data_IF_802952261880
#
_entry.id   IF_802952261880
#
_cell.length_a   1.000
_cell.length_b   1.000
_cell.length_c   1.000
_cell.angle_alpha   90.00
_cell.angle_beta   90.00
_cell.angle_gamma   90.00
#
_symmetry.space_group_name_H-M   'P 1'
#
loop_
_entity.id
_entity.type
_entity.pdbx_description
1 polymer ?
#
# COMPACT_ATOMS: atom_id res chain seq x y z
N UNK A 1 -21.87 -17.96 7.95
CA UNK A 1 -21.41 -17.26 8.81
C UNK A 1 -19.73 -16.74 8.78
N UNK A 2 -19.57 -15.54 9.24
CA UNK A 2 -17.87 -15.25 9.17
C UNK A 2 -17.42 -15.46 10.26
N UNK A 3 -16.08 -16.43 9.75
CA UNK A 3 -15.09 -16.88 10.85
C UNK A 3 -14.64 -16.10 12.01
N UNK A 4 -15.03 -16.60 13.42
CA UNK A 4 -14.95 -15.61 14.29
C UNK A 4 -13.05 -15.58 14.45
N UNK A 5 -12.41 -16.79 14.17
CA UNK A 5 -10.80 -17.11 14.15
C UNK A 5 -10.24 -15.97 12.84
N UNK A 6 -10.81 -15.98 11.61
CA UNK A 6 -10.28 -15.04 10.71
C UNK A 6 -10.80 -13.81 11.18
N UNK A 7 -11.78 -12.92 12.22
CA UNK A 7 -11.78 -11.60 12.11
C UNK A 7 -10.71 -11.32 13.34
N UNK A 8 -10.81 -12.58 14.52
CA UNK A 8 -8.96 -12.37 15.40
C UNK A 8 -8.13 -12.55 14.77
N UNK A 9 -7.96 -13.10 13.96
CA UNK A 9 -6.51 -12.61 13.23
C UNK A 9 -6.23 -11.17 12.50
N UNK A 10 -7.17 -10.92 12.03
CA UNK A 10 -7.15 -9.83 11.43
C UNK A 10 -6.86 -9.36 11.96
N UNK A 11 -7.65 -8.69 13.90
CA UNK A 11 -7.38 -8.40 14.68
C UNK A 11 -6.16 -7.86 14.89
N UNK A 12 -5.59 -8.86 15.50
CA UNK A 12 -4.65 -8.91 15.77
C UNK A 12 -3.02 -8.71 15.17
N UNK A 13 -3.03 -8.70 13.72
CA UNK A 13 -2.77 -7.99 12.25
C UNK A 13 -2.51 -6.71 13.23
N UNK A 14 -3.47 -5.81 12.87
CA UNK A 14 -3.66 -4.71 13.16
C UNK A 14 -3.32 -4.05 14.69
N UNK A 15 -3.61 -5.00 15.32
CA UNK A 15 -2.60 -4.76 17.13
C UNK A 15 -1.33 -4.62 16.66
N UNK A 16 -0.77 -5.72 15.88
CA UNK A 16 0.51 -6.30 16.08
C UNK A 16 1.12 -5.35 14.95
N UNK A 17 0.82 -4.36 13.93
CA UNK A 17 1.38 -3.76 12.89
C UNK A 17 1.41 -1.99 14.05
N UNK A 18 0.25 -1.59 14.43
CA UNK A 18 -0.20 -0.37 15.26
C UNK A 18 0.84 -0.62 16.42
N UNK A 19 1.48 -1.57 17.16
CA UNK A 19 2.11 -1.79 18.03
C UNK A 19 3.82 -1.70 17.53
N UNK A 20 3.96 -2.35 16.81
CA UNK A 20 5.54 -2.03 16.05
C UNK A 20 5.69 -0.79 15.50
N UNK A 21 4.96 -0.23 14.87
CA UNK A 21 5.18 1.18 13.83
C UNK A 21 4.70 2.62 15.15
N UNK A 22 3.33 2.42 15.74
CA UNK A 22 2.79 3.54 15.87
C UNK A 22 3.31 3.62 17.36
N UNK A 23 3.16 2.66 18.11
CA UNK A 23 3.84 2.63 19.37
C UNK A 23 4.89 2.80 20.18
N UNK A 24 5.82 2.16 19.51
CA UNK A 24 6.85 1.90 19.53
C UNK A 24 7.24 3.49 19.42
N UNK A 25 6.95 3.80 17.94
CA UNK A 25 7.48 5.30 17.53
C UNK A 25 7.39 6.34 18.40
N UNK A 26 5.64 6.30 19.23
CA UNK A 26 5.68 7.30 20.27
C UNK A 26 6.28 7.43 21.68
N UNK A 27 6.16 5.79 22.29
CA UNK A 27 7.02 5.47 23.21
C UNK A 27 8.36 5.90 23.37
N UNK A 28 9.00 5.67 22.41
CA UNK A 28 10.91 6.21 22.00
C UNK A 28 10.75 7.50 22.10
N UNK A 29 9.74 8.40 21.45
CA UNK A 29 10.22 9.79 21.41
C UNK A 29 10.29 10.05 20.12
N UNK A 30 10.28 9.21 18.74
CA UNK A 30 10.46 9.44 17.30
C UNK A 30 9.78 10.72 16.95
N UNK A 31 8.24 10.70 17.27
CA UNK A 31 6.97 11.57 16.59
C UNK A 31 7.13 13.09 17.53
N UNK A 32 7.81 12.94 18.68
CA UNK A 32 8.40 13.99 19.98
C UNK A 32 9.54 15.01 19.37
N UNK A 33 10.49 14.13 18.87
CA UNK A 33 11.56 14.26 17.36
C UNK A 33 11.26 15.14 16.50
N UNK A 34 10.41 14.31 15.81
CA UNK A 34 9.30 15.32 14.43
C UNK A 34 8.85 16.38 14.68
N UNK A 35 8.21 16.45 15.68
CA UNK A 35 7.54 17.35 16.34
C UNK A 35 8.46 18.59 16.48
N UNK A 36 9.45 18.59 17.64
CA UNK A 36 10.81 19.45 17.72
C UNK A 36 11.30 20.04 16.75
N UNK A 37 11.84 19.25 15.76
CA UNK A 37 12.27 19.65 14.69
C UNK A 37 11.72 20.31 13.86
N UNK A 38 10.15 20.43 13.67
CA UNK A 38 9.01 21.08 12.77
C UNK A 38 9.20 22.25 13.62
N UNK A 39 9.00 22.80 14.99
CA UNK A 39 8.72 23.70 15.64
C UNK A 39 9.85 24.47 15.69
N UNK A 40 11.22 23.75 15.81
CA UNK A 40 12.74 24.81 15.92
C UNK A 40 13.16 25.84 14.37
N UNK A 41 12.05 25.69 13.91
CA UNK A 41 11.90 26.24 12.52
C UNK A 41 11.35 27.14 12.57
N UNK A 42 10.63 27.52 13.77
CA UNK A 42 9.89 28.64 14.15
C UNK A 42 10.54 29.33 15.68
N UNK A 43 11.85 28.78 16.20
CA UNK A 43 12.00 29.27 17.32
C UNK A 43 13.40 28.72 17.74
N UNK A 44 14.68 29.32 18.17
CA UNK A 44 16.23 29.09 18.23
C UNK A 44 16.13 28.36 19.30
N UNK A 45 15.15 27.91 20.12
CA UNK A 45 15.55 27.45 21.83
C UNK A 45 15.28 26.06 22.31
N UNK A 46 15.57 25.12 21.31
CA UNK A 46 15.45 23.74 21.04
C UNK A 46 15.98 22.73 20.23
N UNK A 47 17.08 22.43 20.23
CA UNK A 47 18.45 21.81 19.20
C UNK A 47 17.39 20.75 18.50
N UNK A 48 16.95 20.74 17.33
CA UNK A 48 16.65 19.60 16.75
C UNK A 48 17.85 18.25 16.61
N UNK A 49 16.91 17.12 17.05
CA UNK A 49 18.00 15.88 16.95
C UNK A 49 18.04 15.41 16.09
N UNK A 50 17.59 15.06 14.98
CA UNK A 50 16.91 14.65 13.76
C UNK A 50 18.13 15.89 12.48
N UNK A 51 18.97 15.47 11.31
CA UNK A 51 20.07 16.31 10.50
C UNK A 51 18.85 16.75 9.36
N UNK A 52 18.56 17.96 9.92
CA UNK A 52 17.65 18.92 8.92
C UNK A 52 18.30 19.84 8.40
N UNK A 53 19.35 19.06 7.39
CA UNK A 53 19.71 19.93 6.70
C UNK A 53 19.55 21.19 5.62
N UNK A 54 18.41 20.03 4.87
CA UNK A 54 17.76 20.80 3.95
C UNK A 54 16.01 20.97 3.93
N UNK A 55 15.82 21.24 5.38
CA UNK A 55 14.50 21.24 5.95
C UNK A 55 13.72 22.63 6.05
N UNK A 56 12.70 22.81 5.60
CA UNK A 56 11.14 22.83 5.78
C UNK A 56 10.96 24.70 6.58
N UNK A 57 12.06 24.95 6.83
CA UNK A 57 12.03 26.44 7.69
C UNK A 57 11.91 27.74 6.93
N UNK A 58 11.84 27.72 5.84
CA UNK A 58 11.40 28.65 5.17
C UNK A 58 9.92 28.49 4.25
N UNK A 59 9.29 27.06 3.97
CA UNK A 59 8.02 27.25 3.24
C UNK A 59 6.59 27.27 4.23
N UNK A 60 5.86 28.01 4.29
CA UNK A 60 4.51 28.41 4.58
C UNK A 60 4.42 26.79 5.83
N UNK A 61 4.08 27.43 7.14
CA UNK A 61 3.36 26.78 7.93
C UNK A 61 1.67 26.59 7.87
N UNK A 62 1.29 27.72 6.93
CA UNK A 62 -0.27 27.17 6.96
C UNK A 62 0.18 26.94 5.02
N UNK A 63 -0.93 25.74 5.06
CA UNK A 63 -1.55 25.26 4.09
C UNK A 63 -3.06 25.03 3.60
N UNK A 64 -3.13 24.67 4.71
CA UNK A 64 -5.22 24.58 4.36
C UNK A 64 -5.67 26.04 5.40
N UNK A 65 -4.81 26.16 6.64
CA UNK A 65 -5.06 27.38 7.37
C UNK A 65 -6.11 26.64 8.91
N UNK A 66 -5.96 25.23 8.68
CA UNK A 66 -6.31 24.34 9.44
C UNK A 66 -5.41 23.78 10.51
N UNK A 67 -5.23 24.38 11.96
CA UNK A 67 -3.75 23.78 12.70
C UNK A 67 -3.80 22.72 12.57
N UNK A 68 -4.60 21.66 13.13
CA UNK A 68 -4.61 20.12 13.29
C UNK A 68 -3.95 19.42 11.56
N UNK A 69 -4.89 19.88 10.66
CA UNK A 69 -5.02 19.33 9.32
C UNK A 69 -3.19 19.61 8.60
N UNK A 70 -2.92 21.18 8.86
CA UNK A 70 -1.27 21.72 8.66
C UNK A 70 -0.59 20.85 9.55
N UNK A 71 -0.55 20.93 10.81
CA UNK A 71 -0.04 19.88 11.41
C UNK A 71 0.66 17.88 11.06
N UNK A 72 -0.61 17.70 10.54
CA UNK A 72 -0.28 16.38 10.41
C UNK A 72 0.33 16.44 8.74
N UNK A 73 0.12 17.64 7.89
CA UNK A 73 0.39 17.46 6.59
C UNK A 73 2.39 17.78 7.04
N UNK A 74 2.39 18.33 7.98
CA UNK A 74 4.23 19.06 8.46
C UNK A 74 4.85 17.22 8.62
N UNK A 75 3.99 16.30 9.94
CA UNK A 75 4.95 15.53 10.11
C UNK A 75 4.75 14.38 8.91
N UNK A 76 3.76 14.55 8.32
CA UNK A 76 3.94 13.42 7.33
C UNK A 76 5.30 13.74 6.06
N UNK A 77 5.20 15.12 5.60
CA UNK A 77 6.65 15.71 5.00
C UNK A 77 7.60 15.61 5.40
N UNK A 78 7.73 15.78 7.23
CA UNK A 78 8.96 15.26 8.10
C UNK A 78 9.35 13.90 7.85
N UNK A 79 8.28 12.91 8.18
CA UNK A 79 8.46 11.38 8.29
C UNK A 79 8.58 11.03 6.80
N UNK A 80 8.59 11.08 5.82
CA UNK A 80 9.02 10.71 4.52
C UNK A 80 10.24 11.74 3.78
N UNK A 81 10.97 12.62 4.46
CA UNK A 81 11.69 13.88 4.44
C UNK A 81 13.35 12.41 4.54
N UNK A 82 12.40 12.05 6.06
CA UNK A 82 13.64 10.95 6.83
C UNK A 82 14.45 10.28 5.74
N UNK A 83 12.76 9.53 5.62
CA UNK A 83 12.65 8.19 4.84
C UNK A 83 13.79 8.11 3.79
N UNK A 84 13.86 9.28 2.95
CA UNK A 84 14.09 9.15 1.62
C UNK A 84 15.86 9.87 1.52
N UNK A 85 16.13 10.02 2.68
CA UNK A 85 17.75 10.81 3.05
C UNK A 85 18.23 9.88 2.27
N UNK A 86 19.22 10.47 1.80
CA UNK A 86 20.61 10.11 1.08
C UNK A 86 21.87 9.86 2.20
N UNK A 87 22.56 9.14 1.85
CA UNK A 87 23.80 8.61 3.46
C UNK A 87 24.57 10.08 2.60
N UNK A 88 25.01 11.09 3.45
CA UNK A 88 25.79 12.35 3.36
C UNK A 88 27.41 11.88 2.78
N UNK A 89 27.43 10.42 2.92
CA UNK A 89 29.05 10.16 2.72
C UNK A 89 28.94 9.68 1.30
N UNK A 90 27.97 9.11 0.64
CA UNK A 90 28.22 8.55 -0.72
C UNK A 90 27.73 9.66 -1.80
N UNK A 91 28.87 9.75 -2.79
CA UNK A 91 28.65 10.46 -3.98
C UNK A 91 28.38 9.64 -5.00
N UNK A 92 26.91 9.76 -5.38
CA UNK A 92 26.11 9.26 -5.90
C UNK A 92 24.68 8.31 -5.57
N UNK A 93 24.47 7.33 -6.41
CA UNK A 93 22.72 6.45 -6.13
C UNK A 93 23.16 5.70 -4.89
N UNK A 94 22.02 6.00 -3.92
CA UNK A 94 21.86 5.05 -2.83
C UNK A 94 21.05 3.79 -3.36
N UNK A 95 21.23 2.86 -3.83
CA UNK A 95 21.06 2.04 -4.35
C UNK A 95 20.70 1.15 -3.26
N UNK A 96 20.63 0.86 -2.19
CA UNK A 96 20.36 -0.14 -0.90
C UNK A 96 18.87 0.84 -0.53
N UNK A 97 18.70 2.37 -0.16
CA UNK A 97 17.87 3.22 0.42
C UNK A 97 16.59 2.73 -1.05
N UNK A 98 17.28 2.84 -2.30
CA UNK A 98 16.43 3.07 -3.39
C UNK A 98 15.81 1.38 -4.28
N UNK A 99 16.19 0.65 -3.35
CA UNK A 99 15.81 -0.61 -3.88
C UNK A 99 14.51 -0.92 -2.18
N UNK A 100 15.24 -0.56 -1.21
CA UNK A 100 13.96 -1.06 -0.22
C UNK A 100 13.19 0.07 -0.29
N UNK A 101 13.04 1.46 -0.59
CA UNK A 101 11.58 2.30 -0.89
C UNK A 101 11.02 1.81 -2.23
N UNK A 102 11.86 1.10 -3.06
CA UNK A 102 11.15 1.05 -4.51
C UNK A 102 10.47 -0.42 -4.16
N UNK A 103 11.12 -1.15 -3.56
CA UNK A 103 10.03 -2.62 -2.87
C UNK A 103 9.00 -2.26 -2.04
N UNK A 104 8.85 -1.40 -0.79
CA UNK A 104 7.61 -1.47 -0.05
C UNK A 104 6.71 -0.75 -0.42
N UNK A 105 7.14 0.43 -1.43
CA UNK A 105 6.22 0.74 -2.38
C UNK A 105 5.46 -0.03 -3.50
N UNK A 106 6.00 -0.90 -3.81
CA UNK A 106 5.38 -1.32 -5.24
C UNK A 106 4.15 -2.16 -4.08
N UNK A 107 4.77 -2.97 -3.10
CA UNK A 107 3.92 -4.02 -2.28
C UNK A 107 2.83 -3.16 -1.52
N UNK A 108 2.70 -2.22 -0.95
CA UNK A 108 1.84 -1.06 -0.25
C UNK A 108 1.09 -0.82 -1.81
N UNK A 109 1.72 -0.58 -2.81
CA UNK A 109 0.68 -0.17 -3.66
C UNK A 109 -0.61 -1.01 -4.35
N UNK A 110 -0.05 -2.38 -3.86
CA UNK A 110 -0.73 -3.42 -4.20
C UNK A 110 -1.62 -3.71 -3.64
N UNK A 111 -1.31 -3.40 -2.20
CA UNK A 111 -2.27 -3.75 -1.32
C UNK A 111 -3.47 -2.48 -1.28
N UNK A 112 -3.19 -1.30 -1.41
CA UNK A 112 -4.05 0.00 -1.90
C UNK A 112 -4.76 -0.21 -3.04
N UNK A 113 -3.94 -1.00 -4.40
CA UNK A 113 -4.92 -1.61 -5.55
C UNK A 113 -6.10 -2.49 -5.19
N UNK A 114 -5.88 -3.66 -4.38
CA UNK A 114 -6.79 -4.44 -4.29
C UNK A 114 -7.76 -4.24 -3.30
N UNK A 115 -7.71 -2.91 -2.37
CA UNK A 115 -8.48 -2.39 -2.03
C UNK A 115 -9.63 -1.43 -2.82
N UNK A 116 -8.99 -0.99 -3.28
CA UNK A 116 -9.16 -0.04 -4.34
C UNK A 116 -10.38 -0.74 -5.55
N UNK A 117 -10.07 -1.95 -5.66
CA UNK A 117 -10.86 -2.58 -6.45
C UNK A 117 -11.78 -3.25 -6.11
N UNK A 118 -11.95 -3.85 -4.92
CA UNK A 118 -12.58 -4.54 -3.94
C UNK A 118 -14.09 -2.68 -3.54
N UNK A 119 -13.40 -1.66 -3.18
CA UNK A 119 -14.27 -0.29 -3.26
C UNK A 119 -15.28 -0.44 -4.63
N UNK A 120 -14.76 -1.22 -5.90
CA UNK A 120 -15.37 -0.54 -6.76
C UNK A 120 -16.28 -2.03 -7.34
N UNK A 121 -16.60 -3.08 -6.30
CA UNK A 121 -17.79 -4.25 -6.74
C UNK A 121 -18.65 -3.86 -6.35
N UNK A 122 -19.99 -4.32 -6.98
CA UNK A 122 -21.20 -4.06 -6.77
C UNK A 122 -21.55 -4.17 -5.20
N UNK A 123 -20.89 -5.33 -4.90
CA UNK A 123 -21.26 -5.65 -3.42
C UNK A 123 -21.20 -4.45 -2.31
N UNK A 124 -20.31 -3.94 -2.75
CA UNK A 124 -19.67 -2.60 -1.57
C UNK A 124 -20.18 -1.22 -2.67
N UNK A 125 -21.07 -1.13 -3.34
CA UNK A 125 -21.63 0.19 -3.85
C UNK A 125 -23.09 0.84 -2.66
N UNK A 126 -22.48 1.84 -2.28
CA UNK A 126 -23.31 2.92 -1.49
C UNK A 126 -23.22 2.37 0.02
N UNK A 127 -22.33 1.61 0.42
CA UNK A 127 -21.41 0.87 1.72
C UNK A 127 -20.17 1.93 1.47
N UNK A 128 -19.82 2.37 3.01
CA UNK A 128 -18.61 2.77 3.38
C UNK A 128 -17.49 1.94 2.87
N UNK A 129 -17.42 1.05 2.18
CA UNK A 129 -16.59 0.20 1.98
C UNK A 129 -16.09 0.71 0.16
N UNK A 130 -17.09 1.22 -0.32
CA UNK A 130 -16.62 1.62 -1.40
C UNK A 130 -16.06 3.07 -1.49
N UNK A 131 -15.56 4.04 -0.45
CA UNK A 131 -15.24 5.27 -0.07
C UNK A 131 -13.69 5.29 0.15
N UNK A 132 -13.20 4.43 -0.69
CA UNK A 132 -11.63 3.52 -0.96
C UNK A 132 -10.54 5.05 -0.92
N UNK A 133 -10.69 6.16 -1.35
CA UNK A 133 -10.29 7.30 -1.05
C UNK A 133 -10.24 8.12 0.19
N UNK A 134 -10.89 7.72 0.88
CA UNK A 134 -11.38 7.85 3.01
C UNK A 134 -10.64 7.12 3.20
N UNK A 135 -11.00 5.71 2.71
CA UNK A 135 -9.83 5.02 3.72
C UNK A 135 -7.98 5.50 3.93
N UNK A 136 -7.69 5.60 2.15
CA UNK A 136 -7.05 6.56 1.56
C UNK A 136 -6.17 7.67 2.48
N UNK A 137 -7.02 8.09 3.08
CA UNK A 137 -6.46 9.96 3.50
C UNK A 137 -6.57 9.18 4.91
N UNK A 138 -7.23 8.47 5.48
CA UNK A 138 -7.37 7.64 7.18
C UNK A 138 -5.89 7.15 7.30
N UNK A 139 -5.45 6.10 6.63
CA UNK A 139 -4.32 5.38 6.56
C UNK A 139 -2.86 6.30 6.45
N UNK A 140 -3.30 7.78 5.53
CA UNK A 140 -2.14 8.57 5.66
C UNK A 140 -2.14 9.47 7.56
N UNK A 141 -2.62 9.46 7.97
CA UNK A 141 -2.51 9.79 9.49
C UNK A 141 -2.42 9.27 10.32
N UNK A 142 -3.02 7.66 9.90
CA UNK A 142 -2.89 6.61 11.35
C UNK A 142 -1.70 5.33 10.95
N UNK A 143 -1.50 5.18 9.88
CA UNK A 143 -0.46 3.87 8.98
C UNK A 143 -1.24 2.83 8.53
N UNK A 144 -1.13 2.19 7.19
CA UNK A 144 -2.48 1.40 6.52
C UNK A 144 -2.58 0.29 7.21
N UNK A 145 -1.55 -0.37 8.06
CA UNK A 145 -1.28 -1.72 9.19
C UNK A 145 -2.22 -1.90 9.89
N UNK A 146 -2.76 -0.73 10.47
CA UNK A 146 -4.02 -0.43 11.76
C UNK A 146 -5.27 -0.59 10.70
N UNK A 147 -5.27 0.05 9.88
CA UNK A 147 -6.17 0.37 8.53
C UNK A 147 -6.96 -0.35 7.62
N UNK A 148 -6.00 -1.36 7.01
CA UNK A 148 -6.30 -2.38 6.63
C UNK A 148 -6.89 -3.60 6.61
N UNK A 149 -6.28 -3.89 7.83
CA UNK A 149 -7.47 -5.32 8.21
C UNK A 149 -8.84 -4.63 9.29
N UNK A 150 -8.91 -3.57 9.26
CA UNK A 150 -10.04 -2.81 10.24
C UNK A 150 -11.14 -2.63 8.18
N UNK A 151 -10.59 -2.31 8.00
CA UNK A 151 -11.21 -2.61 6.14
C UNK A 151 -11.90 -4.13 5.59
N UNK A 152 -10.61 -5.01 6.01
CA UNK A 152 -10.86 -6.07 5.55
C UNK A 152 -12.02 -7.17 6.48
N UNK A 153 -11.72 -6.68 7.80
CA UNK A 153 -12.96 -6.98 8.98
C UNK A 153 -14.29 -6.67 8.03
N UNK A 154 -14.40 -5.36 8.22
CA UNK A 154 -15.79 -4.72 7.39
C UNK A 154 -15.91 -5.36 6.87
N UNK A 155 -15.22 -5.57 5.42
CA UNK A 155 -15.59 -6.28 3.86
C UNK A 155 -16.28 -7.84 4.40
N UNK A 156 -15.42 -8.65 5.61
CA UNK A 156 -15.98 -9.97 5.90
C UNK A 156 -17.62 -9.48 6.67
N UNK A 157 -17.80 -8.73 7.43
CA UNK A 157 -19.24 -8.62 8.01
C UNK A 157 -20.36 -7.71 7.52
N UNK A 158 -19.78 -7.10 6.00
CA UNK A 158 -20.94 -5.99 5.29
C UNK A 158 -21.08 -7.07 4.29
N UNK A 159 -19.86 -7.61 3.72
CA UNK A 159 -20.05 -8.20 2.59
C UNK A 159 -19.72 -9.55 2.25
N UNK A 160 -20.48 -10.30 1.89
CA UNK A 160 -20.58 -12.13 1.62
C UNK A 160 -21.20 -12.29 0.53
N UNK A 161 -19.81 -13.21 0.25
CA UNK A 161 -19.82 -13.09 -1.85
C UNK A 161 -20.79 -14.19 -1.60
N UNK A 162 -21.06 -15.19 -0.73
CA UNK A 162 -21.33 -16.44 -0.74
C UNK A 162 -23.07 -16.38 -0.50
N UNK A 163 -23.75 -14.90 -0.15
CA UNK A 163 -24.91 -15.05 -0.02
C UNK A 163 -25.59 -14.24 -1.32
N UNK A 164 -24.59 -13.62 -2.20
CA UNK A 164 -24.81 -13.01 -3.58
C UNK A 164 -23.49 -13.13 -4.60
N UNK A 165 -23.20 -14.11 -5.46
CA UNK A 165 -22.57 -14.40 -6.20
C UNK A 165 -22.19 -12.96 -6.94
N UNK A 166 -23.37 -12.54 -6.89
CA UNK A 166 -23.55 -10.95 -7.86
C UNK A 166 -22.71 -9.78 -7.65
N UNK A 167 -22.36 -10.39 -6.64
CA UNK A 167 -21.94 -8.82 -5.51
C UNK A 167 -20.31 -8.71 -6.39
N UNK A 168 -19.43 -9.46 -6.72
CA UNK A 168 -18.02 -9.50 -6.72
C UNK A 168 -18.45 -8.93 -7.77
N UNK A 169 -19.21 -8.68 -8.49
CA UNK A 169 -18.91 -7.91 -10.48
C UNK A 169 -18.71 -6.82 -10.43
N UNK A 170 -18.04 -6.01 -11.22
CA UNK A 170 -17.81 -4.51 -11.50
C UNK A 170 -17.64 -4.46 -12.58
N UNK A 171 -17.99 -3.13 -12.95
CA UNK A 171 -18.39 -2.02 -13.96
C UNK A 171 -16.90 -2.50 -15.16
N UNK A 172 -16.60 -3.26 -16.24
CA UNK A 172 -15.77 -2.89 -16.94
C UNK A 172 -15.03 -2.02 -17.53
N UNK A 173 -15.72 -0.79 -17.15
CA UNK A 173 -15.01 0.95 -17.30
C UNK A 173 -13.82 0.99 -16.58
N UNK A 174 -14.95 0.52 -15.13
CA UNK A 174 -14.04 1.00 -13.75
C UNK A 174 -13.16 0.17 -13.55
N UNK A 175 -13.20 -0.79 -14.10
CA UNK A 175 -11.57 -2.01 -13.84
C UNK A 175 -11.00 -1.64 -15.06
N UNK A 176 -11.16 -1.35 -16.40
CA UNK A 176 -9.86 -0.83 -17.24
C UNK A 176 -9.78 -0.08 -17.02
N UNK A 177 -10.16 1.66 -15.88
CA UNK A 177 -9.46 2.63 -16.08
C UNK A 177 -8.75 2.34 -14.79
N UNK A 178 -9.21 1.65 -13.87
CA UNK A 178 -8.18 1.31 -12.39
C UNK A 178 -6.53 1.30 -12.81
N UNK A 179 -6.30 0.37 -13.54
CA UNK A 179 -4.75 0.27 -13.84
C UNK A 179 -4.52 2.15 -14.14
N UNK A 180 -4.86 2.28 -14.45
CA UNK A 180 -4.39 3.85 -15.74
C UNK A 180 -4.79 5.03 -14.29
N UNK A 181 -5.65 5.06 -13.39
CA UNK A 181 -5.98 5.97 -12.44
C UNK A 181 -4.71 5.38 -11.23
N UNK A 182 -4.64 4.09 -11.12
CA UNK A 182 -2.96 3.93 -10.31
C UNK A 182 -1.68 4.71 -10.39
N UNK A 183 -1.57 4.19 -11.95
CA UNK A 183 -0.57 4.39 -12.79
C UNK A 183 -0.17 5.79 -12.70
N UNK A 184 -0.99 6.80 -13.20
CA UNK A 184 -1.12 8.25 -12.47
C UNK A 184 -1.05 8.94 -10.86
N UNK A 185 -1.73 8.45 -10.20
CA UNK A 185 -2.12 8.60 -8.83
C UNK A 185 -0.90 8.61 -8.30
N UNK A 186 -0.13 7.34 -8.81
CA UNK A 186 0.10 6.66 -7.17
C UNK A 186 1.35 5.92 -7.94
N UNK A 187 1.73 5.70 -9.23
CA UNK A 187 3.08 4.83 -9.53
C UNK A 187 3.63 6.09 -10.10
N UNK A 188 3.75 7.12 -10.67
CA UNK A 188 4.16 8.28 -11.18
C UNK A 188 4.62 8.89 -10.05
N UNK A 189 4.10 9.20 -8.90
CA UNK A 189 4.41 9.91 -8.02
C UNK A 189 5.24 9.29 -7.30
N UNK A 190 5.18 8.27 -7.00
CA UNK A 190 6.03 7.60 -6.04
C UNK A 190 7.24 7.44 -7.04
N UNK A 191 7.47 7.16 -8.28
CA UNK A 191 8.68 7.02 -8.75
C UNK A 191 9.41 8.91 -8.74
N UNK A 192 8.47 9.64 -8.42
CA UNK A 192 9.02 11.35 -8.23
C UNK A 192 9.39 11.21 -6.20
N UNK A 193 8.90 10.60 -6.16
CA UNK A 193 9.15 10.61 -4.40
C UNK A 193 10.64 9.45 -4.69
N UNK A 194 10.88 8.97 -5.27
CA UNK A 194 12.22 8.23 -5.28
C UNK A 194 13.41 8.81 -5.91
N UNK A 195 13.11 9.95 -6.58
CA UNK A 195 14.02 10.72 -7.10
C UNK A 195 15.20 11.48 -6.53
N UNK A 196 15.00 11.85 -4.73
CA UNK A 196 15.47 12.40 -4.13
C UNK A 196 16.99 10.95 -4.00
N UNK A 197 17.13 10.12 -3.81
CA UNK A 197 17.86 9.18 -3.83
C UNK A 197 18.90 8.61 -5.01
N UNK A 198 18.24 9.80 -6.00
CA UNK A 198 19.74 9.84 -7.13
C UNK A 198 19.81 10.77 -7.27
N UNK A 199 20.00 12.20 -5.65
CA UNK A 199 21.16 13.13 -5.44
C UNK A 199 20.93 13.99 -7.07
N UNK A 200 19.42 14.07 -7.53
CA UNK A 200 19.23 14.86 -8.92
C UNK A 200 18.22 15.93 -8.54
N UNK A 201 17.47 15.95 -7.25
CA UNK A 201 16.33 16.83 -6.77
C UNK A 201 17.33 17.91 -5.90
N UNK A 202 16.55 19.09 -6.20
CA UNK A 202 17.21 20.26 -5.10
C UNK A 202 16.54 20.15 -4.15
N UNK A 203 16.44 20.36 -2.69
CA UNK A 203 15.73 20.68 -1.57
C UNK A 203 14.15 20.81 -1.48
N UNK A 204 13.98 21.97 -2.49
CA UNK A 204 12.63 22.11 -2.49
C UNK A 204 12.02 21.40 -3.31
N UNK A 205 12.65 20.70 -4.41
CA UNK A 205 12.00 20.04 -5.21
C UNK A 205 11.70 18.32 -4.45
N UNK A 206 12.64 17.75 -4.05
CA UNK A 206 12.24 16.86 -2.59
C UNK A 206 11.13 16.94 -2.37
N UNK A 207 10.64 18.41 -2.00
CA UNK A 207 9.77 18.56 -1.09
C UNK A 207 8.51 18.45 -1.44
N UNK A 208 8.37 19.13 -2.75
CA UNK A 208 7.30 19.23 -3.53
C UNK A 208 6.58 17.44 -3.98
N UNK A 209 7.86 17.03 -4.38
CA UNK A 209 7.39 15.41 -4.64
C UNK A 209 6.92 14.63 -3.67
N UNK A 210 7.23 14.54 -2.14
CA UNK A 210 6.77 14.14 -1.19
C UNK A 210 5.41 14.68 -1.02
N UNK A 211 4.95 16.19 -0.86
CA UNK A 211 3.58 17.02 -0.68
C UNK A 211 2.72 16.38 -2.22
N UNK A 212 2.91 16.17 -3.75
CA UNK A 212 2.16 15.72 -3.95
C UNK A 212 1.64 14.48 -4.56
N UNK A 213 2.71 13.32 -3.46
CA UNK A 213 2.36 11.98 -3.25
C UNK A 213 1.57 11.89 -2.38
N UNK A 214 1.21 12.55 -0.92
CA UNK A 214 0.52 12.14 -0.11
C UNK A 214 -0.75 12.31 -0.15
N UNK A 215 -2.00 13.05 -0.83
CA UNK A 215 -2.49 12.66 -1.35
C UNK A 215 -3.18 12.03 -2.47
N UNK A 216 -2.67 10.95 -2.88
CA UNK A 216 -2.35 9.59 -4.01
C UNK A 216 -3.88 9.26 -4.28
N UNK A 217 -4.47 8.79 -2.88
CA UNK A 217 -5.81 8.07 -2.55
C UNK A 217 -6.72 8.98 -3.02
N UNK A 218 -6.88 10.22 -3.23
CA UNK A 218 -7.92 11.24 -3.24
C UNK A 218 -7.79 11.54 -4.71
N UNK A 219 -6.70 11.83 -5.29
CA UNK A 219 -6.11 11.52 -6.66
C UNK A 219 -7.04 10.55 -7.38
N UNK A 220 -6.44 9.74 -7.20
CA UNK A 220 -7.06 7.80 -7.82
C UNK A 220 -8.86 8.09 -8.16
N UNK A 221 -9.29 8.65 -6.59
CA UNK A 221 -10.61 8.68 -6.07
C UNK A 221 -11.18 9.56 -7.64
N UNK A 222 -10.98 10.69 -7.65
CA UNK A 222 -11.45 11.79 -7.87
C UNK A 222 -11.05 11.32 -10.06
N UNK A 223 -9.88 10.67 -10.27
CA UNK A 223 -9.87 10.34 -11.54
C UNK A 223 -10.83 9.32 -12.27
N UNK A 224 -11.30 8.35 -11.34
CA UNK A 224 -12.30 7.60 -11.43
C UNK A 224 -13.53 8.13 -11.40
N UNK A 225 -14.17 9.25 -10.28
CA UNK A 225 -15.32 9.46 -10.49
C UNK A 225 -15.12 10.66 -11.64
N UNK A 226 -14.25 11.63 -11.79
CA UNK A 226 -14.22 12.45 -13.12
C UNK A 226 -14.56 12.03 -14.37
N UNK A 227 -13.76 10.62 -14.93
CA UNK A 227 -14.04 9.71 -15.92
C UNK A 227 -15.21 9.37 -16.01
N UNK A 228 -15.95 8.99 -15.30
CA UNK A 228 -17.34 8.52 -15.13
C UNK A 228 -18.39 9.45 -15.60
N UNK A 229 -18.11 10.70 -15.08
CA UNK A 229 -18.71 12.16 -15.57
C UNK A 229 -18.74 12.44 -16.66
N UNK A 230 -17.59 12.19 -17.45
CA UNK A 230 -17.66 12.70 -19.10
C UNK A 230 -17.72 11.56 -20.00
N UNK A 231 -17.49 9.60 -19.40
CA UNK A 231 -18.07 9.22 -20.10
C UNK A 231 -19.24 8.52 -20.12
N UNK A 232 -20.07 9.17 -19.13
CA UNK A 232 -21.66 9.00 -19.09
C UNK A 232 -22.12 9.05 -20.07
N UNK A 233 -22.32 9.74 -21.29
CA UNK A 233 -22.59 10.15 -22.91
C UNK A 233 -22.76 8.93 -23.72
N UNK A 234 -21.47 8.53 -23.03
CA UNK A 234 -21.03 6.96 -24.41
C UNK A 234 -21.55 6.04 -23.67
N UNK A 235 -21.78 5.39 -22.77
CA UNK A 235 -22.41 4.23 -22.54
C UNK A 235 -23.35 4.20 -21.11
N UNK A 236 -24.46 3.50 -21.59
CA UNK A 236 -25.85 3.36 -20.63
C UNK A 236 -25.17 2.74 -19.45
N UNK A 237 -25.71 3.45 -18.18
CA UNK A 237 -25.39 3.08 -16.86
C UNK A 237 -25.28 1.84 -16.25
N UNK A 238 -25.21 0.72 -16.54
CA UNK A 238 -24.55 -0.27 -16.11
C UNK A 238 -24.87 -0.26 -14.40
N UNK A 239 -25.55 0.02 -13.57
CA UNK A 239 -25.69 0.42 -12.51
C UNK A 239 -26.36 -0.92 -11.54
N UNK A 240 -26.87 -1.88 -12.31
CA UNK A 240 -27.38 -3.12 -11.70
C UNK A 240 -26.04 -4.05 -11.80
N UNK A 241 -26.49 -5.35 -10.94
CA UNK A 241 -25.78 -6.32 -11.45
C UNK A 241 -26.25 -7.07 -12.63
N UNK A 242 -27.78 -7.03 -12.63
CA UNK A 242 -28.48 -7.51 -13.67
C UNK A 242 -28.20 -7.30 -15.27
N UNK A 243 -27.01 -5.59 -15.15
CA UNK A 243 -26.81 -5.39 -16.63
C UNK A 243 -25.38 -5.14 -16.74
N UNK A 244 -24.60 -6.58 -15.97
CA UNK A 244 -22.81 -6.47 -16.15
C UNK A 244 -22.84 -7.74 -16.69
N UNK A 245 -22.22 -7.43 -17.79
CA UNK A 245 -21.97 -9.52 -18.07
C UNK A 245 -20.79 -9.50 -17.79
N UNK A 246 -21.38 -10.88 -17.55
CA UNK A 246 -19.62 -11.78 -16.21
C UNK A 246 -18.73 -12.09 -16.69
N UNK A 247 -18.73 -12.08 -18.50
CA UNK A 247 -17.76 -12.06 -18.97
C UNK A 247 -16.53 -11.36 -19.49
N UNK A 248 -17.54 -9.88 -19.62
CA UNK A 248 -16.67 -9.25 -19.89
C UNK A 248 -16.30 -8.67 -18.63
N UNK A 249 -16.76 -8.30 -17.32
CA UNK A 249 -16.48 -8.72 -16.20
C UNK A 249 -14.57 -8.99 -15.71
N UNK A 250 -15.18 -10.55 -15.80
CA UNK A 250 -14.00 -11.28 -15.66
C UNK A 250 -12.65 -11.07 -16.62
N UNK A 251 -13.03 -10.40 -18.26
CA UNK A 251 -11.43 -10.03 -18.94
C UNK A 251 -11.21 -8.94 -18.54
N UNK A 252 -12.19 -7.85 -17.45
CA UNK A 252 -11.77 -6.92 -17.21
C UNK A 252 -10.86 -6.76 -16.02
N UNK A 253 -11.47 -7.80 -15.12
CA UNK A 253 -10.31 -8.15 -13.47
C UNK A 253 -9.12 -8.58 -14.37
N UNK A 254 -9.15 -9.63 -15.14
CA UNK A 254 -7.79 -10.29 -15.31
C UNK A 254 -6.87 -9.34 -16.06
N UNK A 255 -7.23 -8.36 -16.66
CA UNK A 255 -6.12 -7.33 -17.28
C UNK A 255 -5.79 -6.48 -15.75
N UNK A 256 -6.69 -5.91 -15.42
CA UNK A 256 -6.33 -5.14 -13.96
C UNK A 256 -5.70 -5.94 -12.59
N UNK A 257 -5.94 -7.15 -12.53
CA UNK A 257 -5.32 -8.28 -11.73
C UNK A 257 -3.79 -8.86 -12.72
N UNK A 258 -3.60 -8.95 -14.18
CA UNK A 258 -2.38 -8.95 -14.46
C UNK A 258 -1.47 -7.61 -14.92
N UNK A 259 -2.07 -6.65 -14.48
CA UNK A 259 -1.21 -4.90 -14.94
C UNK A 259 -0.58 -4.98 -13.04
N UNK A 260 -1.36 -5.49 -11.74
CA UNK A 260 -0.93 -5.35 -10.45
C UNK A 260 -0.03 -6.31 -9.97
N UNK A 261 -0.28 -7.49 -10.73
CA UNK A 261 0.90 -8.84 -10.77
C UNK A 261 2.19 -8.54 -11.48
N UNK A 262 1.91 -7.48 -12.59
CA UNK A 262 3.68 -7.49 -13.29
C UNK A 262 4.09 -6.75 -12.35
N UNK A 263 3.60 -5.59 -12.14
CA UNK A 263 4.30 -4.65 -11.15
C UNK A 263 4.54 -4.89 -9.97
N UNK A 264 4.01 -6.28 -9.27
CA UNK A 264 4.93 -6.55 -8.13
C UNK A 264 5.94 -7.61 -7.75
N UNK A 265 5.57 -8.22 -8.99
CA UNK A 265 6.39 -9.74 -9.58
C UNK A 265 7.88 -9.06 -10.04
N UNK A 266 7.93 -7.75 -10.84
CA UNK A 266 8.58 -7.30 -11.81
C UNK A 266 9.33 -6.82 -10.36
N UNK A 267 8.92 -6.11 -9.85
CA UNK A 267 9.99 -4.98 -8.64
C UNK A 267 10.18 -6.05 -8.04
N UNK A 268 9.85 -7.23 -7.00
CA UNK A 268 10.16 -8.21 -6.56
C UNK A 268 11.58 -9.30 -7.23
N UNK A 269 11.39 -9.49 -8.58
CA UNK A 269 12.54 -9.91 -9.64
C UNK A 269 13.37 -8.99 -9.18
N UNK A 270 13.16 -7.96 -9.82
CA UNK A 270 14.15 -6.77 -9.79
C UNK A 270 15.15 -7.00 -8.48
N UNK A 271 14.61 -6.95 -7.64
CA UNK A 271 15.35 -6.61 -6.22
C UNK A 271 16.15 -7.99 -5.79
N UNK A 272 15.36 -9.02 -5.80
CA UNK A 272 16.13 -10.31 -5.59
C UNK A 272 17.20 -10.39 -6.69
N UNK A 273 16.95 -10.27 -8.20
CA UNK A 273 18.27 -10.27 -8.75
C UNK A 273 19.06 -9.22 -8.50
N UNK A 274 19.10 -7.69 -8.47
CA UNK A 274 20.48 -7.25 -7.73
C UNK A 274 20.75 -7.86 -6.63
N UNK A 275 20.42 -7.96 -5.28
CA UNK A 275 20.49 -8.76 -4.58
C UNK A 275 21.94 -9.56 -5.04
N UNK A 276 21.36 -10.09 -5.47
CA UNK A 276 21.89 -11.73 -5.89
C UNK A 276 23.14 -11.43 -6.55
N UNK A 277 22.64 -10.47 -7.91
CA UNK A 277 23.94 -10.05 -8.62
C UNK A 277 25.19 -9.54 -7.78
N UNK A 278 24.99 -8.33 -6.60
CA UNK A 278 25.17 -7.89 -6.00
C UNK A 278 26.82 -9.09 -5.32
N UNK A 279 25.78 -9.95 -5.06
CA UNK A 279 26.86 -10.85 -4.06
C UNK A 279 27.79 -11.83 -5.09
N UNK A 280 26.92 -11.52 -6.40
CA UNK A 280 27.75 -12.91 -7.04
C UNK A 280 28.77 -12.33 -8.25
N UNK A 281 28.87 -11.23 -8.27
CA UNK A 281 29.25 -10.19 -9.04
C UNK A 281 29.87 -9.18 -8.81
N UNK A 282 31.30 -8.72 -9.41
CA UNK A 282 31.58 -7.16 -8.98
C UNK A 282 31.07 -5.93 -10.37
N UNK A 283 29.90 -6.38 -11.14
CA UNK A 283 29.59 -5.06 -11.52
C UNK A 283 28.16 -4.82 -10.76
N UNK A 284 27.81 -4.97 -9.84
CA UNK A 284 27.06 -3.87 -8.90
C UNK A 284 27.36 -3.75 -7.45
N UNK A 285 27.61 -2.86 -6.97
CA UNK A 285 27.95 -2.43 -5.75
C UNK A 285 27.38 -3.61 -4.54
N UNK A 286 27.92 -3.88 -3.39
CA UNK A 286 27.05 -4.93 -3.16
C UNK A 286 26.06 -4.21 -2.22
N UNK A 287 24.94 -4.76 -2.36
CA UNK A 287 23.69 -4.16 -1.14
C UNK A 287 23.10 -5.29 0.22
N UNK A 288 22.51 -5.46 1.21
CA UNK A 288 22.32 -5.70 1.82
C UNK A 288 21.29 -6.56 1.50
N UNK A 289 20.56 -7.84 1.09
CA UNK A 289 19.13 -8.19 1.40
C UNK A 289 18.45 -8.26 2.71
N UNK A 290 19.13 -8.04 3.71
CA UNK A 290 18.43 -7.94 4.76
C UNK A 290 18.15 -6.53 5.56
N UNK A 291 18.91 -5.47 4.98
CA UNK A 291 18.16 -3.63 5.07
C UNK A 291 17.22 -3.79 3.51
N UNK A 292 17.20 -5.08 2.81
CA UNK A 292 15.73 -4.94 1.90
C UNK A 292 14.80 -5.29 2.23
N UNK A 293 15.22 -7.05 2.15
CA UNK A 293 13.82 -7.63 2.38
C UNK A 293 13.68 -8.13 3.32
N UNK A 294 14.37 -7.90 4.78
CA UNK A 294 14.39 -8.51 5.73
C UNK A 294 12.77 -8.36 7.05
N UNK A 295 12.40 -9.73 7.20
CA UNK A 295 10.94 -9.08 8.50
C UNK A 295 12.00 -8.71 9.64
N UNK A 296 11.63 -6.97 9.82
CA UNK A 296 11.90 -6.35 10.66
C UNK A 296 11.83 -7.13 12.09
N UNK A 297 13.03 -7.80 12.96
CA UNK A 297 12.51 -8.04 14.44
C UNK A 297 11.64 -7.14 15.24
N UNK A 298 10.66 -8.03 15.68
CA UNK A 298 9.53 -7.60 16.78
C UNK A 298 10.46 -6.93 17.83
N UNK A 299 11.86 -7.24 17.89
CA UNK A 299 12.43 -6.54 19.47
C UNK A 299 13.21 -5.94 18.96
N UNK A 300 13.66 -5.78 18.06
CA UNK A 300 14.36 -4.32 17.60
C UNK A 300 13.34 -3.30 16.80
N UNK A 301 12.71 -2.68 17.63
CA UNK A 301 11.66 -1.65 17.02
C UNK A 301 12.41 -0.88 16.36
N UNK A 302 12.07 0.69 15.16
CA UNK A 302 12.08 1.49 14.86
C UNK A 302 13.41 2.72 15.55
N UNK A 303 13.65 2.10 16.86
CA UNK A 303 13.53 3.25 17.80
C UNK A 303 14.94 3.49 18.74
N UNK A 304 15.58 1.87 18.68
CA UNK A 304 16.61 1.71 19.11
C UNK A 304 17.90 2.98 19.00
N UNK A 305 17.70 3.18 17.27
CA UNK A 305 18.55 4.46 17.39
C UNK A 305 18.77 5.90 17.77
N UNK A 306 17.09 5.74 18.48
CA UNK A 306 17.08 7.45 19.43
C UNK A 306 17.72 7.64 20.63
N UNK A 307 18.62 6.58 21.18
CA UNK A 307 19.40 6.31 22.20
C UNK A 307 20.80 7.58 21.92
N UNK A 308 21.30 7.90 21.39
CA UNK A 308 22.58 8.73 21.33
C UNK A 308 22.03 9.76 20.08
N UNK A 309 21.81 11.26 20.45
CA UNK A 309 21.75 12.23 19.52
C UNK A 309 23.24 12.96 19.52
N UNK A 310 22.86 13.72 18.32
CA UNK A 310 22.69 14.00 17.27
C UNK A 310 22.32 12.34 16.40
N UNK A 311 21.12 12.33 15.67
CA UNK A 311 21.10 11.24 15.08
C UNK A 311 21.41 11.72 13.80
N UNK A 312 22.38 10.78 12.98
CA UNK A 312 22.95 10.79 11.49
C UNK A 312 21.88 10.61 10.51
N UNK A 313 22.02 11.07 9.01
CA UNK A 313 21.14 10.81 8.29
C UNK A 313 20.53 9.29 7.83
N UNK A 314 21.81 8.32 8.09
CA UNK A 314 21.33 7.04 7.82
C UNK A 314 20.77 6.65 8.81
N UNK A 315 21.01 6.75 10.00
CA UNK A 315 19.94 6.24 11.85
C UNK A 315 18.56 6.87 11.34
N UNK A 316 18.59 8.21 10.61
CA UNK A 316 17.14 8.70 10.86
C UNK A 316 15.91 7.94 9.71
N UNK A 317 16.75 7.83 8.56
CA UNK A 317 16.59 7.33 7.48
C UNK A 317 15.84 5.71 8.09
N UNK A 318 16.85 4.68 8.39
CA UNK A 318 16.40 3.47 9.19
C UNK A 318 15.17 3.27 9.87
N UNK A 319 15.10 4.08 10.60
CA UNK A 319 13.79 4.42 11.57
C UNK A 319 12.12 4.30 10.89
N UNK A 320 12.47 5.36 9.80
CA UNK A 320 11.11 5.47 8.97
C UNK A 320 10.91 4.35 8.15
N UNK A 321 12.01 3.68 7.53
CA UNK A 321 12.67 2.32 6.81
C UNK A 321 11.81 0.89 7.29
N UNK A 322 12.35 1.30 8.63
CA UNK A 322 11.50 0.17 9.61
C UNK A 322 10.10 0.12 9.70
N UNK A 323 9.71 1.12 9.78
CA UNK A 323 8.70 1.67 10.45
C UNK A 323 7.58 1.32 9.09
N UNK A 324 8.10 1.72 8.15
CA UNK A 324 7.40 1.31 6.75
C UNK A 324 7.38 -0.61 6.33
N UNK A 325 8.39 -0.94 6.84
CA UNK A 325 8.43 -2.57 6.54
C UNK A 325 7.14 -3.25 7.35
N UNK A 326 7.00 -3.03 8.59
CA UNK A 326 6.13 -2.85 9.44
C UNK A 326 4.70 -2.76 9.23
N UNK A 327 4.21 -1.44 8.29
CA UNK A 327 3.20 -1.11 7.78
C UNK A 327 2.66 -2.12 6.53
N UNK A 328 3.98 -2.11 5.82
CA UNK A 328 3.54 -3.25 4.71
C UNK A 328 3.46 -4.48 4.95
N UNK A 329 4.12 -5.08 5.78
CA UNK A 329 4.49 -6.34 6.13
C UNK A 329 3.00 -7.21 6.87
N UNK A 330 2.35 -6.24 8.01
CA UNK A 330 1.43 -6.55 8.77
C UNK A 330 -0.08 -6.72 7.81
N UNK A 331 -0.04 -5.00 6.82
CA UNK A 331 -0.78 -5.13 5.79
C UNK A 331 -1.29 -6.52 5.10
N UNK A 332 0.12 -6.98 4.30
CA UNK A 332 0.22 -7.98 3.41
C UNK A 332 -0.28 -9.08 4.17
N UNK A 333 0.02 -9.68 5.11
CA UNK A 333 -0.26 -10.77 5.96
C UNK A 333 -1.77 -10.84 6.27
N UNK A 334 -2.46 -9.34 6.46
CA UNK A 334 -3.76 -9.57 6.75
C UNK A 334 -4.60 -9.54 5.26
N UNK A 335 -3.82 -9.27 4.11
CA UNK A 335 -4.35 -9.43 2.85
C UNK A 335 -4.23 -10.99 2.50
N UNK A 336 -3.35 -11.58 2.86
CA UNK A 336 -3.25 -13.16 2.63
C UNK A 336 -4.56 -13.70 3.69
N UNK A 337 -4.22 -13.29 5.07
CA UNK A 337 -5.86 -14.15 5.87
C UNK A 337 -7.07 -13.96 4.95
N UNK A 338 -6.93 -12.61 4.80
CA UNK A 338 -8.62 -12.32 4.50
C UNK A 338 -9.03 -13.01 2.99
N UNK A 339 -8.02 -12.95 2.25
CA UNK A 339 -8.18 -13.55 0.71
C UNK A 339 -8.33 -14.91 0.88
N UNK A 340 -7.53 -15.66 1.52
CA UNK A 340 -7.34 -17.06 2.28
C UNK A 340 -8.74 -17.99 2.27
N UNK A 341 -9.55 -16.63 3.22
CA UNK A 341 -10.46 -17.05 3.95
C UNK A 341 -11.86 -17.05 3.04
N UNK A 342 -11.85 -16.15 2.11
CA UNK A 342 -12.91 -16.11 0.94
C UNK A 342 -12.52 -16.90 -0.11
N UNK A 343 -11.27 -17.56 -0.47
CA UNK A 343 -11.33 -18.66 -1.48
C UNK A 343 -11.63 -19.87 -0.68
N UNK A 344 -11.52 -20.22 0.58
CA UNK A 344 -11.78 -21.38 1.24
C UNK A 344 -12.92 -21.17 1.18
N UNK A 345 -13.96 -20.66 1.26
CA UNK A 345 -15.51 -20.78 1.14
C UNK A 345 -15.82 -20.88 -0.19
N UNK A 346 -15.12 -20.73 -1.20
CA UNK A 346 -15.77 -20.98 -2.79
C UNK A 346 -15.24 -22.27 -3.07
N UNK A 347 -14.09 -22.52 -2.37
CA UNK A 347 -13.52 -23.54 -2.75
C UNK A 347 -13.96 -25.12 -1.77
N UNK A 348 -14.23 -24.85 -0.66
CA UNK A 348 -14.61 -25.72 0.38
C UNK A 348 -13.70 -26.54 0.83
N UNK A 349 -13.95 -27.48 1.41
CA UNK A 349 -12.46 -28.31 2.60
C UNK A 349 -11.49 -28.56 1.47
N UNK A 350 -10.33 -27.35 1.93
CA UNK A 350 -9.04 -28.04 1.05
C UNK A 350 -7.83 -27.38 2.31
N UNK A 351 -6.80 -28.79 2.19
CA UNK A 351 -5.95 -28.75 3.31
C UNK A 351 -5.28 -27.34 3.79
N UNK A 352 -5.19 -26.83 4.79
CA UNK A 352 -4.96 -25.78 4.99
C UNK A 352 -3.34 -25.77 4.92
N UNK A 353 -2.29 -26.70 4.84
CA UNK A 353 -0.90 -26.96 4.61
C UNK A 353 -1.22 -26.80 2.96
N UNK A 354 -2.10 -27.18 2.28
CA UNK A 354 -1.75 -26.96 0.54
C UNK A 354 -1.94 -25.17 0.52
N UNK A 355 -2.40 -25.00 1.06
CA UNK A 355 -2.67 -23.42 0.94
C UNK A 355 -1.74 -22.54 1.38
N UNK A 356 -1.67 -22.57 2.71
CA UNK A 356 -0.35 -22.30 3.36
C UNK A 356 1.22 -22.18 2.66
N UNK A 357 1.62 -23.76 1.87
CA UNK A 357 2.57 -23.94 0.83
C UNK A 357 2.24 -23.34 -0.30
N UNK A 358 1.59 -23.18 -1.08
CA UNK A 358 1.19 -22.47 -2.09
C UNK A 358 1.14 -20.82 -1.92
N UNK A 359 0.29 -20.33 -0.74
CA UNK A 359 1.20 -18.53 -0.60
C UNK A 359 2.36 -18.00 0.07
N UNK A 360 3.38 -19.49 0.09
CA UNK A 360 4.63 -19.69 0.30
C UNK A 360 5.51 -19.21 -0.72
N UNK A 361 4.76 -20.21 -1.97
CA UNK A 361 5.55 -20.36 -3.21
C UNK A 361 5.08 -19.04 -4.26
N UNK A 362 3.59 -18.50 -4.30
CA UNK A 362 3.41 -17.26 -4.61
C UNK A 362 4.44 -16.03 -4.17
N UNK A 363 4.75 -15.81 -2.68
CA UNK A 363 5.63 -14.92 -1.67
C UNK A 363 6.86 -15.00 -2.42
N UNK A 364 7.50 -16.16 -2.68
CA UNK A 364 8.81 -16.40 -3.51
C UNK A 364 8.90 -15.86 -4.34
N UNK A 365 7.43 -15.60 -5.36
CA UNK A 365 7.62 -15.02 -7.26
C UNK A 365 6.86 -13.43 -6.97
N UNK A 366 6.35 -13.17 -6.11
CA UNK A 366 6.01 -11.72 -5.97
C UNK A 366 6.27 -11.09 -5.49
N UNK A 367 6.74 -11.16 -4.05
CA UNK A 367 7.04 -10.63 -2.58
C UNK A 367 5.64 -10.76 -2.11
N UNK A 368 5.70 -10.33 -0.58
CA UNK A 368 4.49 -10.38 0.87
C UNK A 368 3.30 -10.26 0.13
N UNK A 369 3.00 -9.51 -0.71
CA UNK A 369 1.50 -9.09 -1.08
C UNK A 369 0.85 -10.14 -2.14
N UNK A 370 1.78 -10.53 -3.03
CA UNK A 370 1.44 -11.44 -4.41
C UNK A 370 0.66 -12.89 -4.28
N UNK A 371 0.74 -13.71 -2.57
CA UNK A 371 -0.31 -14.61 -2.58
C UNK A 371 -1.42 -14.44 -2.09
N UNK A 372 -2.07 -12.76 -1.47
CA UNK A 372 -2.87 -11.90 -2.07
C UNK A 372 -4.06 -11.93 -2.76
N UNK A 373 -2.86 -11.50 -3.81
CA UNK A 373 -3.53 -11.14 -5.28
C UNK A 373 -3.58 -12.32 -6.02
N UNK A 374 -3.00 -13.04 -5.83
CA UNK A 374 -3.46 -14.54 -6.92
C UNK A 374 -4.46 -15.32 -6.29
N UNK A 375 -4.87 -14.99 -4.69
CA UNK A 375 -6.24 -15.66 -4.37
C UNK A 375 -7.34 -15.71 -4.62
N UNK A 376 -6.99 -14.19 -4.74
CA UNK A 376 -8.23 -13.45 -5.29
C UNK A 376 -9.10 -13.47 -6.16
N UNK A 377 -7.98 -13.42 -6.99
CA UNK A 377 -7.76 -13.62 -8.66
C UNK A 377 -8.55 -15.05 -8.86
N UNK A 378 -7.91 -16.16 -8.41
CA UNK A 378 -8.97 -17.63 -8.30
C UNK A 378 -9.98 -17.31 -7.89
N UNK A 379 -10.42 -17.07 -6.04
CA UNK A 379 -12.03 -16.74 -6.17
C UNK A 379 -12.56 -15.68 -7.16
N UNK A 380 -12.00 -15.20 -7.86
CA UNK A 380 -13.21 -14.59 -8.93
C UNK A 380 -13.35 -15.19 -10.41
N UNK A 381 -12.12 -16.07 -10.87
CA UNK A 381 -12.17 -16.43 -11.90
C UNK A 381 -13.49 -17.80 -11.50
N UNK A 382 -13.35 -18.41 -10.37
CA UNK A 382 -14.02 -19.55 -10.00
C UNK A 382 -15.75 -18.78 -10.31
N UNK A 383 -15.91 -18.02 -9.46
CA UNK A 383 -17.19 -17.59 -8.90
C UNK A 383 -17.92 -17.00 -10.29
N UNK A 384 -17.16 -16.13 -11.49
CA UNK A 384 -17.11 -15.73 -12.52
C UNK A 384 -17.76 -17.20 -13.62
N UNK A 385 -16.63 -17.53 -13.96
CA UNK A 385 -17.09 -18.94 -14.62
C UNK A 385 -17.97 -19.96 -14.34
N UNK A 386 -18.80 -19.80 -12.54
CA UNK A 386 -20.12 -20.11 -12.46
C UNK A 386 -20.84 -19.66 -12.92
N UNK A 387 -21.00 -18.42 -12.61
CA UNK A 387 -21.93 -16.81 -13.37
C UNK A 387 -22.02 -16.98 -14.72
N UNK A 388 -20.93 -17.49 -15.27
CA UNK A 388 -21.21 -17.09 -16.95
C UNK A 388 -22.43 -18.71 -17.19
N UNK A 389 -21.42 -19.87 -16.70
CA UNK A 389 -22.18 -20.93 -16.99
C UNK A 389 -23.88 -21.25 -16.71
N UNK A 390 -23.87 -20.59 -15.58
CA UNK A 390 -25.87 -20.35 -15.55
C UNK A 390 -26.22 -19.43 -16.51
N UNK A 391 -25.59 -18.01 -16.71
CA UNK A 391 -26.18 -17.42 -17.91
C UNK A 391 -26.56 -17.86 -19.49
N UNK A 392 -25.37 -18.90 -19.46
CA UNK A 392 -25.45 -19.48 -21.07
C UNK A 392 -27.05 -20.82 -20.87
N UNK A 393 -27.05 -21.19 -19.66
CA UNK A 393 -28.35 -22.25 -19.79
C UNK A 393 -29.53 -21.50 -19.89
N UNK A 394 -29.74 -20.18 -19.08
CA UNK A 394 -30.67 -19.23 -19.00
C UNK A 394 -30.92 -18.71 -20.37
N UNK A 395 -30.30 -18.75 -21.22
CA UNK A 395 -30.59 -17.78 -23.14
C UNK A 395 -30.86 -19.19 -24.03
N UNK A 396 -30.69 -20.86 -23.40
CA UNK A 396 -31.21 -22.17 -24.58
C UNK A 396 -32.71 -22.41 -24.12
N UNK A 397 -33.09 -22.15 -22.66
CA UNK A 397 -34.20 -22.39 -22.45
C UNK A 397 -35.80 -21.00 -23.29
#
# INVERSE_FOLDING_TARGET
>A
MTSKITLCLLLGCALLGGYGSMFTSYYHGFFDALKVCIAESASPSRQCILDMSDSIGSVSNSYTGFIHIDSLIQVLLEFFSQGLRSDPDLDGIDMEALLAFGYLAAQFGAAWYLMALEGLRVGNRGTILSWTGTFGIIFQGVTITIIAPIYLMLQLLLSSPTLKPTSILADPFDLALLPISTAISYVLPTIGLCLPLLNVLSPTARFIAIALWQPFPLYQSAIQALSRLFCRSRHGRSNTAANINPRECRKALSRAYTFIATLTMGVHLIVVGIIFTSHTSDLLPEVSGYHILALTSLTDPPTLALLDPPLSATSSREIVVSFLRWDVYCTCASMVIWASYHLSIVRGSSSTTARGLKALLWGLIGGPIFPALMILWERDDIILGRLEENSWYQKEE
#
